data_IF_401089171058
#
_entry.id   IF_401089171058
#
_cell.length_a   1.000
_cell.length_b   1.000
_cell.length_c   1.000
_cell.angle_alpha   90.00
_cell.angle_beta   90.00
_cell.angle_gamma   90.00
#
_symmetry.space_group_name_H-M   'P 1'
#
loop_
_entity.id
_entity.type
_entity.pdbx_description
1 polymer ?
#
# COMPACT_ATOMS: atom_id res chain seq x y z
N UNK A 1 -13.90 -17.99 -1.00
CA UNK A 1 -13.10 -17.00 -0.11
C UNK A 1 -12.86 -16.05 -1.12
N UNK A 2 -13.85 -15.42 -1.81
CA UNK A 2 -14.19 -13.93 -1.81
C UNK A 2 -14.52 -12.99 -1.13
N UNK A 3 -13.67 -12.98 -0.05
CA UNK A 3 -13.86 -12.08 1.22
C UNK A 3 -12.97 -10.64 0.28
N UNK A 4 -13.76 -10.01 -0.50
CA UNK A 4 -13.25 -8.55 -0.82
C UNK A 4 -12.24 -7.78 0.22
N UNK A 5 -11.29 -7.18 0.34
CA UNK A 5 -10.81 -6.45 0.99
C UNK A 5 -11.64 -5.28 0.96
N UNK A 6 -12.47 -5.82 2.23
CA UNK A 6 -13.19 -4.74 3.06
C UNK A 6 -12.81 -4.35 4.17
N UNK A 7 -12.18 -3.49 4.37
CA UNK A 7 -11.15 -2.26 4.22
C UNK A 7 -11.78 -2.17 6.36
N UNK A 8 -12.86 -2.63 6.38
CA UNK A 8 -13.62 -2.40 7.33
C UNK A 8 -13.58 -3.54 8.55
N UNK A 9 -13.79 -4.99 7.81
CA UNK A 9 -14.30 -6.05 8.19
C UNK A 9 -12.59 -6.87 9.03
N UNK A 10 -11.93 -6.60 8.33
CA UNK A 10 -10.76 -7.21 9.24
C UNK A 10 -9.47 -6.08 9.94
N UNK A 11 -10.38 -5.35 11.02
CA UNK A 11 -9.22 -4.67 11.32
C UNK A 11 -9.40 -5.36 12.65
N UNK A 12 -8.31 -4.82 13.39
CA UNK A 12 -8.39 -5.63 14.46
C UNK A 12 -8.19 -4.91 15.56
N UNK A 13 -9.31 -5.06 16.18
CA UNK A 13 -9.65 -4.51 17.45
C UNK A 13 -9.45 -4.73 18.68
N UNK A 14 -8.26 -4.07 19.37
CA UNK A 14 -7.94 -4.55 20.53
C UNK A 14 -6.84 -3.89 20.80
N UNK A 15 -5.58 -4.25 21.91
CA UNK A 15 -4.28 -3.92 21.91
C UNK A 15 -3.32 -4.32 21.16
N UNK A 16 -2.44 -3.88 20.66
CA UNK A 16 -1.32 -4.16 20.36
C UNK A 16 0.09 -4.13 19.91
N UNK A 17 0.76 -4.37 19.39
CA UNK A 17 2.10 -3.48 19.40
C UNK A 17 2.99 -2.92 18.14
N UNK A 18 2.95 -2.08 17.89
CA UNK A 18 3.32 -1.27 16.56
C UNK A 18 4.89 -1.91 16.52
N UNK A 19 5.40 -2.53 16.04
CA UNK A 19 7.05 -2.82 16.03
C UNK A 19 7.87 -2.13 15.62
N UNK A 20 6.88 -1.15 15.16
CA UNK A 20 7.70 0.18 14.37
C UNK A 20 8.25 1.04 14.93
N UNK A 21 7.58 1.07 16.24
CA UNK A 21 7.98 2.35 17.28
C UNK A 21 8.49 1.06 18.45
N UNK A 22 8.94 0.12 18.43
CA UNK A 22 9.09 -1.03 19.67
C UNK A 22 8.46 -1.45 20.43
N UNK A 23 8.90 -2.23 21.04
CA UNK A 23 8.08 -2.66 22.65
C UNK A 23 7.27 -1.80 23.76
N UNK A 24 8.13 -0.59 23.58
CA UNK A 24 7.31 0.13 25.29
C UNK A 24 6.47 0.99 24.01
N UNK A 25 7.02 1.82 23.42
CA UNK A 25 6.24 3.08 22.40
C UNK A 25 5.14 2.76 21.42
N UNK A 26 5.35 1.50 21.15
CA UNK A 26 4.23 0.24 19.86
C UNK A 26 3.22 0.25 20.43
N UNK A 27 3.23 0.36 21.94
CA UNK A 27 1.72 -0.18 22.73
C UNK A 27 0.38 0.64 21.99
N UNK A 28 -0.07 -0.05 21.35
CA UNK A 28 -1.71 1.15 20.30
C UNK A 28 -3.02 0.42 20.96
N UNK A 29 -3.75 0.98 21.08
CA UNK A 29 -5.11 0.13 21.10
C UNK A 29 -5.60 0.81 19.97
N UNK A 30 -6.52 0.31 19.34
CA UNK A 30 -7.51 0.33 18.44
C UNK A 30 -8.50 -0.28 18.78
N UNK A 31 -9.76 1.38 19.60
CA UNK A 31 -11.31 0.80 19.41
C UNK A 31 -11.53 0.92 18.74
N UNK A 32 -13.19 -0.32 19.09
CA UNK A 32 -14.44 -0.19 18.02
C UNK A 32 -15.02 0.94 17.89
N UNK A 33 -15.44 1.59 16.76
CA UNK A 33 -15.69 2.76 16.23
C UNK A 33 -16.87 3.49 17.45
N UNK A 34 -17.73 2.71 17.88
CA UNK A 34 -18.41 3.36 19.38
C UNK A 34 -17.78 3.24 20.37
N UNK A 35 -16.30 2.54 20.77
CA UNK A 35 -15.88 2.42 21.53
C UNK A 35 -15.34 3.80 21.64
N UNK A 36 -14.53 3.93 20.36
CA UNK A 36 -13.91 5.29 19.95
C UNK A 36 -14.55 6.66 20.23
N UNK A 37 -15.51 6.59 19.85
CA UNK A 37 -16.88 7.71 19.79
C UNK A 37 -17.02 8.19 21.81
N UNK A 38 -16.96 7.18 22.11
CA UNK A 38 -17.49 7.32 23.91
C UNK A 38 -16.17 7.82 24.53
N UNK A 39 -15.28 7.13 24.22
CA UNK A 39 -13.53 7.69 24.62
C UNK A 39 -13.35 8.72 24.30
N UNK A 40 -13.63 9.63 23.08
CA UNK A 40 -13.33 10.69 23.04
C UNK A 40 -13.83 11.62 23.57
N UNK A 41 -15.35 11.17 23.77
CA UNK A 41 -16.54 12.21 24.34
C UNK A 41 -15.91 12.35 25.81
N UNK A 42 -16.08 11.35 26.42
CA UNK A 42 -15.64 11.36 28.12
C UNK A 42 -14.45 11.95 28.33
N UNK A 43 -13.23 11.58 27.23
CA UNK A 43 -11.68 12.85 27.29
C UNK A 43 -11.77 13.65 27.04
N UNK A 44 -12.70 14.68 26.10
CA UNK A 44 -13.10 16.53 26.33
C UNK A 44 -13.83 16.33 27.28
N UNK A 45 -14.87 15.64 27.83
CA UNK A 45 -15.65 16.29 29.09
C UNK A 45 -14.66 16.25 30.36
N UNK A 46 -13.77 15.31 30.52
CA UNK A 46 -12.80 14.91 31.68
C UNK A 46 -11.69 16.43 31.42
N UNK A 47 -11.42 16.96 29.93
CA UNK A 47 -10.52 17.92 30.38
C UNK A 47 -11.05 18.86 30.35
N UNK A 48 -12.44 19.21 30.38
CA UNK A 48 -13.08 20.60 30.50
C UNK A 48 -13.58 20.77 31.74
N UNK A 49 -13.75 19.63 32.51
CA UNK A 49 -13.76 19.27 34.12
C UNK A 49 -12.31 19.93 34.75
N UNK A 50 -11.24 19.66 34.40
CA UNK A 50 -9.91 19.41 34.79
C UNK A 50 -9.79 21.33 34.08
N UNK A 51 -9.88 21.52 33.61
CA UNK A 51 -10.08 23.07 32.94
C UNK A 51 -10.84 23.75 33.78
N UNK A 52 -11.57 23.47 34.32
CA UNK A 52 -12.90 24.08 35.19
C UNK A 52 -12.11 24.58 36.67
N UNK A 53 -12.08 23.41 37.29
CA UNK A 53 -10.84 23.13 38.34
C UNK A 53 -9.72 23.92 38.75
N UNK A 54 -8.81 23.63 37.61
CA UNK A 54 -7.55 24.26 37.33
C UNK A 54 -7.94 26.14 37.36
N UNK A 55 -8.70 26.47 36.91
CA UNK A 55 -9.22 27.82 36.80
C UNK A 55 -9.54 28.24 38.25
N UNK A 56 -10.20 27.62 39.09
CA UNK A 56 -10.99 27.53 40.04
C UNK A 56 -9.78 27.98 41.35
N UNK A 57 -8.53 26.70 40.60
CA UNK A 57 -7.02 27.10 41.65
C UNK A 57 -6.40 28.16 41.79
N UNK A 58 -6.54 28.81 39.94
CA UNK A 58 -5.93 30.43 39.73
C UNK A 58 -6.46 31.08 40.54
N UNK A 59 -7.98 31.16 40.09
CA UNK A 59 -8.19 32.17 40.84
C UNK A 59 -8.28 32.69 42.38
N UNK A 60 -8.48 31.40 43.28
CA UNK A 60 -7.75 31.33 44.54
C UNK A 60 -6.53 31.82 44.81
N UNK A 61 -5.67 31.60 44.00
CA UNK A 61 -4.03 32.10 43.83
C UNK A 61 -4.21 33.66 44.23
N UNK A 62 -4.94 34.50 42.83
CA UNK A 62 -4.95 35.70 43.07
C UNK A 62 -5.81 36.29 43.55
N UNK A 63 -7.19 35.98 44.48
CA UNK A 63 -7.54 35.95 45.94
C UNK A 63 -6.96 36.31 47.10
N UNK A 64 -5.86 35.64 47.33
CA UNK A 64 -5.03 35.16 48.24
C UNK A 64 -4.00 36.23 48.03
N UNK A 65 -3.19 36.54 46.78
CA UNK A 65 -1.79 37.35 46.18
C UNK A 65 -2.63 38.97 47.00
N UNK A 66 -3.85 38.99 46.53
CA UNK A 66 -4.60 40.52 46.50
C UNK A 66 -4.82 40.55 48.08
N UNK A 67 -5.54 39.82 48.60
CA UNK A 67 -5.76 39.83 50.22
C UNK A 67 -4.72 39.71 50.93
N UNK A 68 -3.41 39.52 50.68
CA UNK A 68 -2.25 39.31 51.49
C UNK A 68 -1.63 40.84 51.66
N UNK A 69 -1.98 41.58 50.78
CA UNK A 69 -1.48 43.26 50.33
C UNK A 69 -2.29 44.11 50.69
N UNK A 70 -3.04 43.96 51.97
CA UNK A 70 -4.30 45.13 52.62
C UNK A 70 -4.12 45.25 53.36
N UNK A 71 -2.13 45.91 53.82
CA UNK A 71 -1.92 46.47 55.09
C UNK A 71 -2.16 47.78 55.06
N UNK A 72 -2.98 48.67 53.75
CA UNK A 72 -3.05 50.20 54.02
C UNK A 72 -4.50 50.28 53.60
N UNK A 73 -4.53 51.92 53.60
CA UNK A 73 -6.22 52.26 53.13
C UNK A 73 -6.84 51.81 51.68
N UNK A 74 -7.67 50.89 52.17
CA UNK A 74 -8.27 49.72 51.19
C UNK A 74 -9.05 50.69 50.03
N UNK A 75 -8.47 50.43 49.07
CA UNK A 75 -8.99 51.54 47.29
C UNK A 75 -10.73 50.45 47.61
N UNK A 76 -11.83 51.42 46.98
CA UNK A 76 -12.80 50.41 46.48
C UNK A 76 -12.58 49.43 45.23
N UNK A 77 -11.77 49.72 44.45
CA UNK A 77 -11.18 49.35 42.95
C UNK A 77 -10.58 47.65 43.66
N UNK A 78 -10.01 47.66 44.84
CA UNK A 78 -9.52 46.61 45.48
C UNK A 78 -10.46 45.39 45.94
N UNK A 79 -11.64 45.59 46.67
CA UNK A 79 -12.36 45.12 47.25
C UNK A 79 -13.66 44.71 45.99
N UNK A 80 -13.92 45.22 44.89
CA UNK A 80 -14.47 44.87 43.83
C UNK A 80 -13.75 43.70 43.09
N UNK A 81 -12.56 44.10 42.71
CA UNK A 81 -11.99 42.93 42.26
C UNK A 81 -11.71 41.52 43.24
N UNK A 82 -11.76 41.68 44.50
CA UNK A 82 -11.82 40.22 45.51
C UNK A 82 -13.23 40.01 45.50
N UNK A 83 -14.28 40.54 45.18
CA UNK A 83 -15.62 40.12 44.90
C UNK A 83 -15.66 39.00 43.71
N UNK A 84 -15.21 39.46 42.19
CA UNK A 84 -14.88 39.18 41.44
C UNK A 84 -14.44 37.88 41.71
N UNK A 85 -13.29 37.96 42.14
CA UNK A 85 -12.49 36.36 42.21
C UNK A 85 -12.84 35.53 43.24
N UNK A 86 -13.64 36.09 43.88
CA UNK A 86 -14.78 34.87 44.87
C UNK A 86 -16.48 34.82 44.08
N UNK A 87 -16.73 35.37 43.14
CA UNK A 87 -18.09 35.01 42.88
C UNK A 87 -17.91 35.05 41.26
N UNK A 88 -17.02 34.83 40.61
CA UNK A 88 -16.85 34.45 39.48
C UNK A 88 -16.64 32.72 38.82
N UNK A 89 -17.28 32.10 38.29
CA UNK A 89 -17.06 30.76 38.18
C UNK A 89 -16.46 30.30 37.09
N UNK A 90 -16.20 31.30 35.65
CA UNK A 90 -15.22 30.73 34.83
C UNK A 90 -14.53 31.95 34.21
N UNK A 91 -13.55 31.58 33.72
CA UNK A 91 -12.64 32.54 32.81
C UNK A 91 -13.13 33.65 32.28
N UNK A 92 -13.87 33.47 31.34
CA UNK A 92 -14.20 34.49 30.51
C UNK A 92 -15.20 35.11 31.38
N UNK A 93 -16.28 35.04 32.07
CA UNK A 93 -16.58 35.51 33.24
C UNK A 93 -15.96 36.77 33.48
N UNK A 94 -15.07 36.25 34.73
CA UNK A 94 -13.36 36.61 35.63
C UNK A 94 -13.19 37.83 34.07
N UNK A 95 -12.77 37.68 33.28
CA UNK A 95 -12.04 38.47 31.95
C UNK A 95 -13.03 39.66 31.69
N UNK A 96 -14.36 39.34 31.44
CA UNK A 96 -15.10 39.94 31.00
C UNK A 96 -15.27 41.55 32.62
N UNK A 97 -15.79 41.06 33.21
CA UNK A 97 -16.56 42.00 34.48
C UNK A 97 -14.91 42.48 35.40
N UNK A 98 -13.97 41.77 34.97
CA UNK A 98 -12.20 42.26 35.37
C UNK A 98 -12.01 43.51 34.13
N UNK A 99 -12.26 43.30 33.22
CA UNK A 99 -11.44 44.32 31.69
C UNK A 99 -12.38 45.53 32.19
N UNK A 100 -13.76 44.98 32.31
CA UNK A 100 -14.88 45.98 32.19
C UNK A 100 -14.50 47.08 33.84
N UNK A 101 -14.31 46.61 34.57
CA UNK A 101 -13.91 47.37 36.17
C UNK A 101 -12.42 47.81 35.72
N UNK A 102 -11.69 47.87 35.27
CA UNK A 102 -9.98 48.18 34.63
C UNK A 102 -11.12 49.15 33.88
N UNK A 103 -11.72 49.20 33.22
CA UNK A 103 -12.41 50.05 31.92
C UNK A 103 -13.06 51.15 32.22
N UNK A 104 -13.91 51.16 33.44
CA UNK A 104 -14.26 52.20 34.14
C UNK A 104 -13.80 53.22 35.11
N UNK A 105 -12.65 52.48 35.16
CA UNK A 105 -11.87 52.94 36.32
C UNK A 105 -10.48 53.74 36.04
N UNK A 106 -10.00 53.73 34.36
CA UNK A 106 -9.31 54.47 33.89
C UNK A 106 -8.56 55.71 33.92
N UNK A 107 -9.80 56.37 34.45
CA UNK A 107 -9.29 57.99 34.51
C UNK A 107 -9.30 58.31 36.05
N UNK A 108 -10.04 57.39 36.80
CA UNK A 108 -10.15 57.91 38.44
C UNK A 108 -9.10 56.98 38.66
N UNK A 109 -8.29 55.99 38.91
CA UNK A 109 -7.19 55.42 39.28
C UNK A 109 -5.66 55.61 38.31
N UNK A 110 -4.67 55.61 39.41
CA UNK A 110 -3.36 55.60 39.28
C UNK A 110 -2.72 54.09 38.47
N UNK A 111 -2.49 55.15 36.74
CA UNK A 111 -1.50 53.78 35.93
C UNK A 111 -1.23 52.25 36.47
N UNK A 112 -0.16 52.65 37.45
CA UNK A 112 0.07 51.00 38.25
C UNK A 112 -1.28 50.26 38.72
N UNK A 113 -2.48 50.73 39.00
CA UNK A 113 -3.27 49.85 39.37
C UNK A 113 -4.43 49.08 38.04
N UNK A 114 -4.51 50.21 37.06
CA UNK A 114 -5.28 50.04 36.14
C UNK A 114 -4.24 48.84 35.16
N UNK A 115 -3.30 49.06 35.19
CA UNK A 115 -2.83 48.13 34.02
C UNK A 115 -2.50 46.44 35.45
N UNK A 116 -2.58 46.66 36.35
CA UNK A 116 -2.61 45.27 37.14
C UNK A 116 -3.71 44.64 36.96
N UNK A 117 -5.07 45.70 37.14
CA UNK A 117 -6.06 44.71 36.78
C UNK A 117 -6.38 44.72 34.98
N UNK A 118 -6.25 45.32 34.67
CA UNK A 118 -5.87 44.73 32.94
C UNK A 118 -4.65 43.67 32.62
N UNK A 119 -3.76 43.51 33.38
CA UNK A 119 -3.19 42.51 33.15
C UNK A 119 -3.74 41.18 33.48
N UNK A 120 -4.09 41.14 34.81
CA UNK A 120 -5.13 40.07 34.95
C UNK A 120 -6.49 39.75 34.03
N UNK A 121 -7.19 40.72 34.03
CA UNK A 121 -8.19 40.91 32.78
C UNK A 121 -7.42 39.84 31.74
N UNK A 122 -6.71 39.80 31.12
CA UNK A 122 -5.77 39.24 30.03
C UNK A 122 -5.70 38.26 30.31
N UNK A 123 -5.02 37.72 31.77
CA UNK A 123 -4.96 36.41 31.98
C UNK A 123 -5.54 35.72 31.65
N UNK A 124 -6.92 35.83 31.98
CA UNK A 124 -8.14 35.30 31.98
C UNK A 124 -8.63 34.75 30.84
N UNK A 125 -8.16 35.99 29.69
CA UNK A 125 -8.51 35.98 28.61
C UNK A 125 -7.40 34.72 27.90
N UNK A 126 -6.40 34.91 28.06
CA UNK A 126 -4.80 33.90 27.44
C UNK A 126 -5.89 32.53 28.07
N UNK A 127 -6.08 32.31 29.54
CA UNK A 127 -6.46 30.78 30.27
C UNK A 127 -7.32 30.11 29.29
N UNK A 128 -8.26 30.92 29.22
CA UNK A 128 -9.66 30.89 28.00
C UNK A 128 -9.64 30.25 27.05
N UNK A 129 -8.63 30.97 26.23
CA UNK A 129 -8.09 30.42 24.81
C UNK A 129 -7.29 29.61 24.80
N UNK A 130 -6.48 29.40 25.59
CA UNK A 130 -5.52 28.09 25.72
C UNK A 130 -6.48 26.69 25.78
N UNK A 131 -7.19 27.32 26.86
CA UNK A 131 -8.04 26.21 27.32
C UNK A 131 -8.78 25.24 26.18
N UNK A 132 -9.76 26.52 25.63
CA UNK A 132 -10.52 25.95 24.56
C UNK A 132 -9.53 25.68 23.37
N UNK A 133 -8.17 25.87 22.85
CA UNK A 133 -7.68 25.36 22.31
C UNK A 133 -7.03 23.53 22.79
N UNK A 134 -6.57 23.35 23.80
CA UNK A 134 -6.64 21.87 24.67
C UNK A 134 -7.54 21.30 24.13
N UNK A 135 -8.86 21.65 24.66
CA UNK A 135 -10.31 21.32 24.50
C UNK A 135 -9.78 20.49 23.01
N UNK A 136 -10.12 21.63 22.37
CA UNK A 136 -10.28 20.81 20.71
C UNK A 136 -8.97 19.93 20.09
N UNK A 137 -7.47 20.59 20.55
CA UNK A 137 -6.82 19.28 20.05
C UNK A 137 -6.87 18.04 21.00
N UNK A 138 -7.35 17.72 22.38
CA UNK A 138 -7.56 16.47 22.82
C UNK A 138 -7.74 15.83 22.23
N UNK A 139 -8.84 15.50 21.26
CA UNK A 139 -9.03 14.70 20.50
C UNK A 139 -8.18 14.27 19.01
N UNK A 140 -6.90 15.11 19.04
CA UNK A 140 -5.71 15.04 18.38
C UNK A 140 -4.85 13.37 19.17
N UNK A 141 -4.81 13.78 20.29
CA UNK A 141 -4.10 12.37 20.88
C UNK A 141 -4.35 11.39 20.81
N UNK A 142 -6.02 10.84 20.27
CA UNK A 142 -6.31 9.81 19.86
C UNK A 142 -5.79 9.54 18.28
N UNK A 143 -5.60 10.37 17.51
CA UNK A 143 -4.93 10.78 15.83
C UNK A 143 -3.48 10.50 16.04
N UNK A 144 -3.05 9.97 17.72
CA UNK A 144 -1.47 10.54 17.26
C UNK A 144 -0.63 9.34 16.62
N UNK A 145 -0.88 8.95 15.78
CA UNK A 145 -0.35 7.42 14.61
C UNK A 145 0.11 7.77 13.32
N UNK A 146 0.14 9.30 12.89
CA UNK A 146 0.79 9.41 11.32
C UNK A 146 1.03 10.98 11.63
N UNK A 147 2.20 11.39 11.30
CA UNK A 147 2.45 12.66 10.69
C UNK A 147 2.39 12.98 9.17
N UNK A 148 1.89 11.57 8.39
CA UNK A 148 2.21 11.72 6.97
C UNK A 148 1.34 10.94 6.57
N UNK A 149 0.09 10.85 7.02
CA UNK A 149 -1.27 9.96 6.41
C UNK A 149 -2.39 9.42 7.27
N UNK A 150 -3.27 8.66 6.60
CA UNK A 150 -3.76 7.86 7.76
C UNK A 150 -3.17 7.15 8.93
N UNK A 151 -4.13 7.02 10.59
CA UNK A 151 -3.40 6.67 11.85
C UNK A 151 -3.19 5.01 10.79
N UNK A 152 -1.89 4.25 11.59
CA UNK A 152 -1.67 3.09 10.85
C UNK A 152 -2.81 2.26 12.11
N UNK A 153 -3.60 0.89 11.59
CA UNK A 153 -4.09 -0.10 12.14
C UNK A 153 -3.76 -1.44 12.15
N UNK A 154 -3.70 -2.27 13.09
CA UNK A 154 -3.81 -3.65 12.49
C UNK A 154 -4.29 -4.11 12.05
N UNK A 155 -4.19 -4.82 11.01
CA UNK A 155 -4.98 -5.88 10.04
C UNK A 155 -4.60 -7.20 10.28
N UNK A 156 -6.00 -7.73 10.30
CA UNK A 156 -5.89 -9.18 10.88
C UNK A 156 -6.72 -9.84 10.10
N UNK A 157 -6.01 -10.48 8.56
CA UNK A 157 -6.97 -11.26 7.80
C UNK A 157 -7.33 -12.61 8.93
N UNK A 158 -8.15 -13.91 8.28
CA UNK A 158 -8.08 -14.70 8.35
C UNK A 158 -6.79 -15.82 7.87
N UNK A 159 -6.81 -16.70 8.09
CA UNK A 159 -5.71 -17.29 7.36
C UNK A 159 -4.78 -17.08 6.34
N UNK A 160 -3.79 -16.44 6.62
CA UNK A 160 -2.65 -16.01 5.78
C UNK A 160 -1.59 -17.44 5.52
N UNK A 161 -1.29 -17.14 4.46
CA UNK A 161 -0.53 -18.22 3.49
C UNK A 161 -0.71 -18.74 2.61
N UNK A 162 -0.21 -20.47 2.25
CA UNK A 162 -0.40 -20.70 1.54
C UNK A 162 -2.32 -21.37 1.29
N UNK A 163 -2.42 -21.51 0.14
CA UNK A 163 -3.97 -22.20 -0.16
C UNK A 163 -3.71 -23.69 0.02
N UNK A 164 -4.79 -24.24 0.58
CA UNK A 164 -5.09 -25.67 0.98
C UNK A 164 -4.68 -26.50 -0.06
N UNK A 165 -3.61 -27.49 0.41
CA UNK A 165 -3.09 -28.59 -0.83
C UNK A 165 -4.71 -29.26 -1.80
N UNK A 166 -5.40 -29.60 -1.14
CA UNK A 166 -6.50 -30.22 -1.78
C UNK A 166 -7.30 -29.25 -2.57
N UNK A 167 -7.26 -28.09 -2.65
CA UNK A 167 -7.80 -26.70 -2.94
C UNK A 167 -7.00 -26.99 -4.30
N UNK A 168 -5.66 -26.56 -4.28
CA UNK A 168 -4.49 -26.49 -4.84
C UNK A 168 -4.32 -28.07 -6.27
N UNK A 169 -5.13 -28.79 -5.55
CA UNK A 169 -5.44 -29.89 -6.34
C UNK A 169 -6.16 -30.36 -7.49
N UNK A 170 -7.25 -29.60 -6.80
CA UNK A 170 -8.72 -29.38 -7.42
C UNK A 170 -8.76 -28.49 -8.55
N UNK A 171 -8.02 -27.40 -8.11
CA UNK A 171 -8.20 -25.99 -9.82
C UNK A 171 -7.31 -26.24 -10.30
N UNK A 172 -5.52 -27.07 -10.20
CA UNK A 172 -4.42 -27.10 -10.80
C UNK A 172 -4.81 -28.42 -11.76
N UNK A 173 -5.56 -29.26 -11.58
CA UNK A 173 -5.22 -30.48 -12.41
C UNK A 173 -6.65 -30.21 -13.02
N UNK A 174 -7.54 -29.38 -13.05
CA UNK A 174 -8.74 -29.58 -14.12
C UNK A 174 -9.65 -30.49 -13.51
N UNK A 175 -10.07 -30.70 -12.30
CA UNK A 175 -11.00 -31.99 -12.08
C UNK A 175 -12.50 -31.28 -12.27
N UNK A 176 -12.79 -31.52 -12.79
CA UNK A 176 -13.83 -30.90 -13.32
C UNK A 176 -15.27 -32.01 -13.07
N UNK A 177 -14.99 -32.94 -12.02
CA UNK A 177 -15.80 -34.33 -12.47
C UNK A 177 -17.22 -34.08 -11.08
N UNK A 178 -16.99 -33.16 -10.56
CA UNK A 178 -18.19 -32.36 -9.39
C UNK A 178 -18.35 -30.92 -10.26
N UNK A 179 -19.82 -30.78 -9.53
CA UNK A 179 -20.38 -29.08 -9.89
C UNK A 179 -19.58 -28.38 -8.94
N UNK A 180 -19.14 -29.17 -7.70
CA UNK A 180 -18.04 -28.16 -6.31
C UNK A 180 -17.30 -28.04 -7.21
N UNK A 181 -16.16 -29.35 -7.29
CA UNK A 181 -15.13 -28.84 -8.16
C UNK A 181 -14.62 -27.81 -9.04
N UNK A 182 -15.74 -28.26 -9.77
CA UNK A 182 -16.23 -26.95 -11.34
C UNK A 182 -16.34 -25.39 -10.69
N UNK A 183 -16.89 -25.44 -9.36
CA UNK A 183 -17.24 -24.02 -8.44
C UNK A 183 -15.89 -23.83 -8.05
N UNK A 184 -15.02 -24.08 -7.47
CA UNK A 184 -14.07 -23.85 -6.88
C UNK A 184 -12.89 -23.60 -8.10
N UNK A 185 -12.72 -24.12 -9.19
CA UNK A 185 -12.10 -23.83 -10.69
C UNK A 185 -12.69 -22.38 -10.67
N UNK A 186 -13.81 -22.21 -10.89
CA UNK A 186 -14.20 -20.82 -11.53
C UNK A 186 -13.92 -19.82 -10.46
N UNK A 187 -13.98 -20.49 -8.67
CA UNK A 187 -13.98 -19.55 -8.34
C UNK A 187 -12.02 -18.84 -7.98
N UNK A 188 -11.23 -19.90 -8.47
CA UNK A 188 -9.93 -19.86 -8.28
C UNK A 188 -9.72 -18.47 -9.77
N UNK A 189 -9.95 -19.15 -10.60
CA UNK A 189 -9.99 -17.94 -12.24
C UNK A 189 -10.57 -16.76 -12.01
N UNK A 190 -11.56 -16.76 -11.19
CA UNK A 190 -12.37 -15.35 -11.38
C UNK A 190 -11.19 -14.55 -10.05
N UNK A 191 -11.01 -15.09 -9.23
CA UNK A 191 -10.30 -14.49 -8.03
C UNK A 191 -8.58 -14.44 -8.61
N UNK A 192 -8.15 -14.81 -9.83
CA UNK A 192 -6.93 -15.10 -10.39
C UNK A 192 -7.72 -13.32 -11.59
N UNK A 193 -7.95 -13.33 -11.97
CA UNK A 193 -8.53 -11.83 -12.90
C UNK A 193 -8.63 -11.04 -12.26
N UNK A 194 -9.59 -11.07 -11.13
CA UNK A 194 -9.51 -10.05 -10.88
C UNK A 194 -8.40 -9.04 -9.53
N UNK A 195 -7.21 -10.43 -8.82
CA UNK A 195 -6.52 -9.60 -8.61
C UNK A 195 -5.23 -9.24 -9.68
N UNK A 196 -5.57 -9.47 -11.41
CA UNK A 196 -4.61 -8.69 -11.97
C UNK A 196 -5.63 -7.32 -12.35
N UNK A 197 -6.73 -7.69 -12.42
CA UNK A 197 -7.44 -6.13 -12.75
C UNK A 197 -7.37 -5.08 -11.35
N UNK A 198 -6.87 -5.47 -10.16
CA UNK A 198 -6.57 -4.43 -9.45
C UNK A 198 -5.12 -3.93 -8.92
N UNK A 199 -4.40 -5.26 -9.23
CA UNK A 199 -2.75 -5.34 -9.82
C UNK A 199 -2.71 -3.23 -10.81
N UNK A 200 -3.42 -3.71 -12.12
CA UNK A 200 -3.20 -3.06 -12.74
C UNK A 200 -3.82 -1.57 -12.86
N UNK A 201 -4.93 -1.32 -12.40
CA UNK A 201 -5.29 -0.30 -11.89
C UNK A 201 -4.51 0.35 -11.07
N UNK A 202 -3.89 -0.42 -9.93
CA UNK A 202 -2.75 0.46 -8.55
C UNK A 202 -1.45 0.69 -9.87
N UNK A 203 -0.82 -0.23 -10.69
CA UNK A 203 0.35 0.12 -11.21
C UNK A 203 -0.02 1.64 -12.23
N UNK A 204 -0.79 1.62 -12.73
CA UNK A 204 -1.92 2.72 -13.48
C UNK A 204 -1.68 3.80 -12.66
N UNK A 205 -2.26 3.88 -11.34
CA UNK A 205 -2.32 5.05 -10.59
C UNK A 205 -1.31 5.76 -10.33
N UNK A 206 -0.31 4.54 -9.65
CA UNK A 206 0.85 4.79 -8.55
C UNK A 206 2.28 4.53 -9.03
N UNK A 207 2.11 4.16 -10.27
CA UNK A 207 3.97 4.21 -11.01
C UNK A 207 4.02 4.67 -12.09
N UNK A 208 2.97 5.58 -12.93
CA UNK A 208 3.25 6.55 -13.90
C UNK A 208 2.76 7.72 -13.85
N UNK A 209 1.89 7.93 -12.32
CA UNK A 209 1.89 9.11 -11.78
C UNK A 209 3.12 9.47 -11.15
N UNK A 210 3.34 11.03 -11.56
CA UNK A 210 4.67 11.52 -11.11
C UNK A 210 4.49 11.56 -9.64
N UNK A 211 3.73 12.29 -8.96
CA UNK A 211 3.59 12.48 -7.26
C UNK A 211 2.47 11.89 -6.66
N UNK A 212 3.20 10.52 -6.42
CA UNK A 212 2.72 9.57 -5.91
C UNK A 212 1.83 10.02 -4.34
N UNK A 213 2.23 11.05 -3.59
CA UNK A 213 1.57 11.70 -2.29
C UNK A 213 0.00 12.46 -2.36
N UNK A 214 -0.10 12.24 -3.98
CA UNK A 214 -1.23 13.13 -3.83
C UNK A 214 -3.09 12.06 -4.03
N UNK A 215 -2.52 10.73 -4.27
CA UNK A 215 -3.43 9.30 -4.18
C UNK A 215 -3.56 8.89 -3.35
N UNK A 216 -5.36 8.92 -2.72
CA UNK A 216 -5.31 7.99 -1.41
C UNK A 216 -5.19 6.26 -1.84
N UNK A 217 -5.50 6.50 -2.78
CA UNK A 217 -5.11 4.50 -3.44
C UNK A 217 -3.90 4.04 -3.25
N UNK A 218 -2.70 4.81 -3.64
CA UNK A 218 -1.38 4.43 -3.32
C UNK A 218 -0.88 3.96 -1.83
N UNK A 219 -1.84 4.30 -1.24
CA UNK A 219 -1.61 4.33 0.81
C UNK A 219 -1.97 3.07 0.88
N UNK A 220 -3.16 2.12 0.32
CA UNK A 220 -3.00 0.45 0.39
C UNK A 220 -2.02 -0.22 1.25
N UNK A 221 -1.34 0.24 0.45
CA UNK A 221 0.18 -0.73 0.81
C UNK A 221 1.11 -0.03 1.47
N UNK A 222 1.65 -0.68 2.56
CA UNK A 222 3.16 -0.01 3.36
C UNK A 222 3.65 0.94 2.75
N UNK A 223 4.53 0.70 1.53
CA UNK A 223 5.27 1.01 0.63
C UNK A 223 4.38 1.28 -0.42
N UNK A 224 4.43 2.40 -1.37
CA UNK A 224 3.87 2.80 -2.74
C UNK A 224 4.43 1.99 -3.57
N UNK A 225 5.57 2.25 -3.90
CA UNK A 225 6.33 1.51 -4.19
C UNK A 225 7.90 0.78 -4.19
N UNK A 226 8.36 -0.53 -4.59
CA UNK A 226 9.40 -0.72 -3.83
C UNK A 226 10.81 -0.20 -4.65
N UNK A 227 11.33 0.05 -4.29
CA UNK A 227 12.62 0.74 -5.23
C UNK A 227 13.54 -0.64 -5.57
N UNK A 228 13.94 -0.64 -6.42
CA UNK A 228 15.12 -1.59 -7.30
C UNK A 228 15.93 -0.69 -8.12
N UNK A 229 17.55 -1.68 -8.03
CA UNK A 229 18.40 -1.03 -9.03
C UNK A 229 18.29 -1.93 -10.14
N UNK A 230 18.72 -1.05 -11.29
CA UNK A 230 18.80 -1.67 -12.96
C UNK A 230 20.51 -1.40 -12.77
N UNK A 231 21.58 -2.81 -13.24
CA UNK A 231 22.68 -2.91 -13.69
C UNK A 231 22.23 -3.44 -14.88
N UNK A 232 24.00 -3.29 -15.71
CA UNK A 232 24.16 -3.89 -16.92
C UNK A 232 25.29 -5.59 -16.99
N UNK A 233 24.83 -6.47 -17.51
CA UNK A 233 25.54 -7.52 -17.27
C UNK A 233 25.63 -8.84 -18.10
N UNK A 234 26.22 -9.79 -18.01
CA UNK A 234 26.49 -11.00 -19.20
C UNK A 234 25.31 -12.38 -19.04
N UNK A 235 25.09 -12.40 -20.19
CA UNK A 235 24.02 -13.26 -20.62
C UNK A 235 24.42 -14.71 -19.45
N UNK A 236 23.24 -14.88 -18.66
CA UNK A 236 23.44 -16.41 -17.68
C UNK A 236 23.55 -17.46 -18.69
N UNK A 237 23.49 -17.61 -19.57
CA UNK A 237 23.37 -19.02 -20.34
C UNK A 237 24.81 -19.32 -21.36
N UNK A 238 24.55 -20.14 -21.65
CA UNK A 238 25.96 -20.73 -22.79
C UNK A 238 25.66 -19.61 -23.99
N UNK A 239 27.19 -19.16 -23.93
CA UNK A 239 27.19 -17.79 -25.54
C UNK A 239 26.58 -18.05 -26.68
N UNK A 240 26.21 -19.35 -27.04
CA UNK A 240 25.82 -19.79 -28.34
C UNK A 240 24.16 -19.42 -27.72
N UNK A 241 23.76 -19.39 -26.80
CA UNK A 241 21.86 -19.23 -27.22
C UNK A 241 21.80 -17.59 -27.26
N UNK A 242 22.89 -16.92 -26.24
CA UNK A 242 22.78 -15.69 -26.05
C UNK A 242 22.83 -15.10 -26.86
N UNK A 243 22.32 -13.73 -27.32
CA UNK A 243 22.40 -12.95 -28.45
C UNK A 243 23.58 -11.96 -28.29
N UNK A 244 24.58 -11.75 -29.20
CA UNK A 244 25.81 -11.36 -29.68
C UNK A 244 25.76 -10.10 -29.37
N UNK A 245 24.80 -9.33 -29.44
CA UNK A 245 24.77 -7.94 -29.93
C UNK A 245 24.39 -7.07 -28.35
N UNK A 246 23.71 -8.01 -27.52
CA UNK A 246 23.10 -7.10 -26.14
C UNK A 246 23.49 -7.90 -25.41
N UNK A 247 23.46 -6.54 -23.78
CA UNK A 247 24.01 -7.11 -22.52
C UNK A 247 22.38 -7.52 -22.01
N UNK A 248 22.84 -8.18 -21.26
CA UNK A 248 22.08 -8.65 -20.16
C UNK A 248 21.93 -7.62 -18.91
N UNK A 249 20.01 -6.95 -18.66
CA UNK A 249 19.64 -6.00 -17.98
C UNK A 249 19.68 -7.14 -16.67
N UNK A 250 19.93 -6.68 -15.50
CA UNK A 250 20.37 -7.17 -14.03
C UNK A 250 19.10 -6.07 -13.45
N UNK A 251 17.74 -7.01 -12.70
CA UNK A 251 17.25 -6.10 -11.74
C UNK A 251 17.57 -6.39 -10.57
N UNK A 252 17.70 -5.83 -9.40
CA UNK A 252 17.76 -6.16 -8.41
C UNK A 252 17.15 -4.97 -7.10
N UNK A 253 16.26 -5.78 -6.52
CA UNK A 253 15.51 -5.41 -5.54
C UNK A 253 15.73 -4.98 -4.13
N UNK A 254 17.39 -5.48 -4.52
CA UNK A 254 17.83 -5.11 -3.12
C UNK A 254 16.98 -6.07 -1.79
N UNK A 255 17.78 -6.08 -0.56
CA UNK A 255 16.94 -6.67 0.93
C UNK A 255 15.33 -5.68 0.82
N UNK A 256 14.14 -6.46 0.44
CA UNK A 256 13.06 -6.39 1.08
C UNK A 256 12.46 -6.85 2.59
N UNK A 257 12.29 -5.91 3.15
CA UNK A 257 11.73 -6.11 4.66
C UNK A 257 10.54 -6.54 4.61
N UNK A 258 10.06 -7.57 5.21
CA UNK A 258 8.56 -7.82 5.63
C UNK A 258 8.20 -6.92 6.49
N UNK A 259 8.61 -5.82 7.49
CA UNK A 259 8.24 -5.26 8.39
C UNK A 259 8.11 -3.58 7.24
N UNK A 260 9.08 -3.45 7.27
CA UNK A 260 9.42 -1.93 6.67
C UNK A 260 8.79 -2.03 5.45
N UNK A 261 8.55 -3.11 4.57
CA UNK A 261 8.66 -2.33 3.25
C UNK A 261 7.43 -3.32 2.48
N UNK A 262 6.79 -4.45 3.44
CA UNK A 262 5.35 -4.96 2.59
C UNK A 262 4.59 -4.64 4.05
N UNK A 263 4.90 -4.14 5.38
CA UNK A 263 3.77 -3.87 6.50
C UNK A 263 3.74 -4.91 7.25
N UNK A 264 4.45 -6.36 7.29
CA UNK A 264 3.90 -6.99 8.22
C UNK A 264 4.70 -6.99 9.38
N UNK A 265 3.62 -6.64 10.54
CA UNK A 265 3.91 -6.23 11.76
C UNK A 265 4.52 -7.58 12.50
N UNK A 266 5.68 -7.71 12.59
CA UNK A 266 6.54 -8.62 13.00
C UNK A 266 7.71 -7.87 14.11
N UNK A 267 8.31 -8.29 15.64
CA UNK A 267 9.44 -7.89 16.00
C UNK A 267 10.64 -8.16 15.51
N UNK A 268 11.29 -7.32 15.70
CA UNK A 268 12.54 -7.52 14.62
C UNK A 268 13.82 -8.74 14.61
N UNK A 269 13.29 -9.66 15.34
CA UNK A 269 13.99 -11.16 15.17
C UNK A 269 13.65 -11.72 14.40
N UNK A 270 12.12 -12.31 13.79
CA UNK A 270 11.02 -12.40 13.43
C UNK A 270 10.91 -12.00 12.13
N UNK A 271 11.52 -10.69 11.52
CA UNK A 271 11.39 -10.12 10.31
C UNK A 271 12.18 -11.19 8.79
N UNK A 272 11.40 -11.31 8.04
CA UNK A 272 11.87 -11.77 6.61
C UNK A 272 12.70 -10.72 5.92
N UNK A 273 13.61 -10.93 5.53
CA UNK A 273 14.32 -10.16 4.49
C UNK A 273 14.33 -11.25 3.29
N UNK A 274 14.02 -10.51 2.03
CA UNK A 274 13.80 -11.36 0.61
C UNK A 274 14.85 -10.15 -0.27
N UNK A 275 15.18 -10.95 -0.85
CA UNK A 275 16.06 -9.98 -2.18
C UNK A 275 15.57 -10.85 -3.90
N UNK A 276 15.63 -10.02 -4.37
CA UNK A 276 14.94 -11.15 -6.33
C UNK A 276 15.88 -10.73 -7.16
N UNK A 277 16.71 -11.10 -7.57
CA UNK A 277 17.99 -10.79 -8.33
C UNK A 277 17.40 -11.27 -10.05
N UNK A 278 16.87 -10.40 -10.57
CA UNK A 278 16.57 -11.17 -12.20
C UNK A 278 17.26 -10.69 -13.21
N UNK A 279 18.16 -11.58 -14.09
CA UNK A 279 18.77 -11.34 -15.39
C UNK A 279 18.05 -11.56 -16.16
N UNK A 280 17.70 -10.71 -17.60
CA UNK A 280 17.15 -10.22 -18.51
C UNK A 280 17.76 -10.68 -19.93
N UNK A 281 18.38 -11.58 -20.57
CA UNK A 281 19.40 -11.64 -21.50
C UNK A 281 18.32 -12.01 -23.23
N UNK A 282 18.28 -11.17 -23.90
CA UNK A 282 17.64 -11.74 -25.54
C UNK A 282 18.33 -13.19 -25.99
N UNK A 283 17.67 -13.70 -26.59
CA UNK A 283 18.00 -14.79 -26.75
C UNK A 283 18.56 -15.14 -28.23
N UNK A 284 19.63 -16.18 -29.20
CA UNK A 284 19.69 -16.03 -30.43
C UNK A 284 18.61 -17.10 -31.10
N UNK A 285 17.78 -16.77 -32.01
CA UNK A 285 16.38 -17.15 -32.09
C UNK A 285 16.93 -18.12 -33.53
N UNK A 286 17.90 -17.97 -33.76
CA UNK A 286 18.39 -18.70 -35.26
C UNK A 286 18.30 -20.32 -34.88
N UNK A 287 17.41 -20.67 -36.25
CA UNK A 287 16.80 -22.06 -36.32
C UNK A 287 16.30 -22.59 -35.16
N UNK A 288 15.51 -22.27 -34.40
CA UNK A 288 14.67 -22.53 -33.21
C UNK A 288 13.23 -21.77 -33.21
N UNK A 289 12.99 -20.81 -34.60
CA UNK A 289 11.76 -20.81 -34.77
C UNK A 289 11.58 -21.11 -36.69
N UNK A 290 10.11 -21.67 -36.33
CA UNK A 290 9.74 -22.18 -38.07
C UNK A 290 8.41 -21.43 -38.17
N UNK A 291 8.35 -20.82 -39.32
CA UNK A 291 6.75 -20.62 -39.78
C UNK A 291 6.46 -21.40 -40.54
N UNK A 292 5.29 -21.82 -41.00
CA UNK A 292 4.56 -22.42 -41.99
C UNK A 292 2.81 -22.81 -41.87
N UNK A 293 2.51 -22.80 -43.00
CA UNK A 293 0.79 -23.07 -43.09
C UNK A 293 0.96 -24.19 -43.25
N UNK A 294 -0.37 -24.95 -41.80
CA UNK A 294 -0.46 -26.13 -41.50
C UNK A 294 -1.78 -26.65 -42.55
N UNK A 295 -1.45 -26.73 -43.76
CA UNK A 295 -3.04 -27.08 -44.73
C UNK A 295 -3.33 -28.79 -44.15
N UNK A 296 -4.16 -28.44 -43.37
CA UNK A 296 -5.13 -29.73 -42.61
C UNK A 296 -6.42 -29.55 -43.81
N UNK A 297 -5.78 -30.58 -44.95
CA UNK A 297 -7.26 -31.09 -45.46
C UNK A 297 -7.92 -30.11 -46.80
N UNK A 298 -8.34 -30.87 -48.07
CA UNK A 298 -8.66 -29.89 -48.88
C UNK A 298 -9.93 -29.08 -49.14
N UNK A 299 -10.40 -28.72 -47.79
CA UNK A 299 -11.85 -28.44 -47.61
C UNK A 299 -11.83 -27.96 -46.49
N UNK A 300 -11.05 -27.04 -45.67
CA UNK A 300 -11.04 -26.55 -44.13
C UNK A 300 -10.43 -25.44 -43.89
N UNK A 301 -11.29 -24.10 -44.51
CA UNK A 301 -10.90 -22.86 -44.05
C UNK A 301 -9.84 -21.88 -44.60
N UNK A 302 -9.13 -20.66 -44.41
CA UNK A 302 -8.00 -20.16 -44.72
C UNK A 302 -7.09 -20.66 -43.94
N UNK A 303 -5.97 -21.25 -44.68
CA UNK A 303 -4.74 -21.76 -44.19
C UNK A 303 -4.17 -21.39 -43.14
N UNK A 304 -4.06 -21.96 -41.83
CA UNK A 304 -3.29 -21.57 -40.21
C UNK A 304 -2.10 -21.32 -40.60
N UNK A 305 -1.72 -19.70 -40.48
CA UNK A 305 -0.03 -19.79 -40.56
C UNK A 305 0.41 -19.34 -39.25
N UNK A 306 1.45 -20.80 -38.40
CA UNK A 306 1.24 -20.77 -37.36
C UNK A 306 3.13 -20.93 -37.44
N UNK A 307 3.69 -20.11 -36.01
CA UNK A 307 4.76 -20.09 -35.96
C UNK A 307 4.85 -20.57 -34.75
N UNK A 308 6.19 -21.63 -34.98
CA UNK A 308 6.16 -22.23 -33.39
C UNK A 308 8.10 -22.08 -33.01
N UNK A 309 8.17 -22.23 -31.86
CA UNK A 309 9.57 -21.70 -31.13
C UNK A 309 9.71 -22.90 -29.95
N UNK A 310 11.14 -23.81 -30.66
CA UNK A 310 11.58 -25.12 -29.88
C UNK A 310 13.20 -24.62 -29.22
N UNK A 311 12.56 -24.41 -27.74
CA UNK A 311 13.25 -23.90 -26.80
C UNK A 311 13.35 -25.09 -25.63
N UNK A 312 12.70 -26.16 -25.92
CA UNK A 312 12.10 -27.52 -25.52
C UNK A 312 10.94 -28.28 -25.52
N UNK A 313 10.53 -29.51 -25.20
CA UNK A 313 9.30 -29.87 -25.27
C UNK A 313 7.88 -29.32 -24.40
N UNK A 314 6.80 -28.89 -24.54
CA UNK A 314 6.28 -28.47 -23.46
C UNK A 314 5.47 -29.66 -22.74
N UNK A 315 5.29 -29.62 -21.27
CA UNK A 315 4.95 -30.51 -21.15
C UNK A 315 3.31 -30.07 -20.05
N UNK A 316 3.06 -29.08 -20.47
CA UNK A 316 1.73 -28.38 -20.18
C UNK A 316 0.51 -28.73 -21.40
N UNK A 317 1.45 -28.85 -22.66
CA UNK A 317 0.49 -29.02 -23.68
C UNK A 317 0.87 -30.14 -24.61
N UNK A 318 1.91 -31.13 -23.89
CA UNK A 318 2.28 -32.21 -24.73
C UNK A 318 3.06 -32.04 -26.51
N UNK A 319 3.37 -31.30 -26.19
CA UNK A 319 3.95 -31.30 -27.54
C UNK A 319 5.41 -30.71 -27.88
N UNK A 320 5.87 -31.24 -29.10
CA UNK A 320 7.75 -30.84 -29.67
C UNK A 320 8.29 -29.22 -29.57
N UNK A 321 7.06 -28.53 -29.11
CA UNK A 321 7.64 -27.28 -29.61
C UNK A 321 6.79 -26.44 -28.00
N UNK A 322 8.07 -25.18 -27.53
CA UNK A 322 7.96 -24.84 -26.14
C UNK A 322 6.74 -23.54 -26.44
N UNK A 323 6.54 -22.94 -27.33
CA UNK A 323 5.43 -21.49 -27.98
C UNK A 323 5.14 -22.24 -29.18
N UNK A 324 4.11 -21.69 -29.11
CA UNK A 324 3.26 -21.14 -30.71
C UNK A 324 2.02 -19.87 -31.27
N UNK A 325 2.01 -19.64 -31.97
CA UNK A 325 1.28 -18.08 -32.54
C UNK A 325 0.96 -18.66 -33.77
N UNK A 326 -0.62 -18.13 -34.09
CA UNK A 326 -1.10 -18.61 -35.20
C UNK A 326 -1.98 -16.91 -35.70
N UNK A 327 -2.37 -17.00 -36.74
CA UNK A 327 -3.09 -15.45 -37.45
C UNK A 327 -4.38 -16.09 -37.35
N UNK A 328 -5.28 -17.02 -36.68
CA UNK A 328 -6.07 -17.81 -36.27
C UNK A 328 -6.07 -17.96 -34.84
N UNK A 329 -5.95 -18.07 -33.68
CA UNK A 329 -5.68 -18.00 -32.91
C UNK A 329 -6.80 -18.85 -32.09
N UNK A 330 -8.44 -18.36 -32.27
CA UNK A 330 -9.51 -18.63 -31.89
C UNK A 330 -10.13 -20.15 -32.83
N UNK A 331 -9.05 -20.56 -33.49
CA UNK A 331 -9.81 -21.88 -34.79
C UNK A 331 -8.39 -22.68 -34.81
N UNK A 332 -8.51 -23.71 -33.58
CA UNK A 332 -8.45 -25.18 -34.25
C UNK A 332 -6.73 -25.54 -33.62
N UNK A 333 -6.18 -25.30 -33.11
CA UNK A 333 -5.37 -25.93 -31.82
C UNK A 333 -5.70 -25.96 -30.40
N UNK A 334 -5.52 -27.33 -30.05
CA UNK A 334 -6.18 -27.63 -28.82
C UNK A 334 -6.47 -26.80 -27.50
N UNK A 335 -6.37 -25.10 -27.65
CA UNK A 335 -6.47 -24.36 -26.86
C UNK A 335 -7.71 -23.96 -26.63
N UNK A 336 -8.28 -23.91 -25.57
CA UNK A 336 -9.05 -22.20 -24.80
C UNK A 336 -9.11 -21.56 -25.72
N UNK A 337 -10.40 -21.05 -25.98
CA UNK A 337 -10.17 -19.40 -26.62
C UNK A 337 -9.41 -18.35 -26.39
N UNK A 338 -8.38 -18.16 -26.35
CA UNK A 338 -7.43 -17.14 -26.42
C UNK A 338 -8.35 -15.58 -27.12
N UNK A 339 -7.87 -14.54 -26.70
CA UNK A 339 -8.58 -12.97 -26.84
C UNK A 339 -7.21 -12.50 -28.12
N UNK A 340 -7.73 -12.36 -29.66
CA UNK A 340 -6.83 -11.84 -30.61
C UNK A 340 -6.25 -10.26 -30.15
N UNK A 341 -5.59 -10.31 -29.62
CA UNK A 341 -4.68 -8.94 -29.27
C UNK A 341 -4.16 -8.74 -30.44
N UNK A 342 -3.85 -7.76 -30.65
CA UNK A 342 -2.15 -7.25 -31.46
C UNK A 342 -1.12 -7.51 -31.27
N UNK A 343 -0.60 -7.08 -29.80
CA UNK A 343 0.50 -7.73 -29.27
C UNK A 343 0.23 -8.61 -28.03
N UNK A 344 0.81 -9.92 -28.19
CA UNK A 344 0.71 -10.69 -27.37
C UNK A 344 2.25 -11.00 -26.55
N UNK A 345 2.76 -10.62 -25.36
CA UNK A 345 3.80 -11.26 -24.29
C UNK A 345 3.07 -13.07 -24.33
N UNK A 346 3.70 -13.96 -24.42
CA UNK A 346 3.50 -15.22 -23.61
C UNK A 346 4.31 -15.79 -23.10
N UNK A 347 4.24 -16.01 -21.39
CA UNK A 347 5.56 -16.56 -20.84
C UNK A 347 5.36 -18.43 -21.01
N UNK A 348 6.68 -18.64 -20.59
CA UNK A 348 6.89 -20.41 -20.40
C UNK A 348 7.93 -20.11 -19.27
N UNK A 349 7.29 -20.86 -18.13
CA UNK A 349 8.22 -20.93 -17.03
C UNK A 349 8.29 -22.62 -16.50
N UNK A 350 10.13 -22.81 -15.95
CA UNK A 350 10.42 -23.69 -15.66
C UNK A 350 11.38 -23.12 -14.19
N UNK A 351 10.88 -24.47 -12.80
CA UNK A 351 11.25 -24.05 -11.75
C UNK A 351 12.55 -24.45 -11.49
N UNK A 352 13.19 -23.83 -10.17
CA UNK A 352 14.84 -23.97 -9.73
C UNK A 352 13.84 -25.54 -9.39
N UNK A 353 15.17 -27.04 -9.08
CA UNK A 353 15.29 -28.11 -8.32
C UNK A 353 14.65 -28.08 -7.31
N UNK A 354 13.45 -28.02 -6.49
CA UNK A 354 13.69 -28.13 -5.07
C UNK A 354 13.18 -29.79 -4.99
N UNK A 355 12.99 -29.76 -3.43
CA UNK A 355 12.57 -31.09 -2.89
C UNK A 355 11.72 -30.77 -1.72
N UNK A 356 10.76 -31.23 -0.97
CA UNK A 356 9.87 -31.36 -2.20
C UNK A 356 9.63 -30.59 -3.82
N UNK A 357 9.25 -31.01 -5.13
CA UNK A 357 8.87 -30.36 -5.97
C UNK A 357 7.53 -29.41 -5.67
N UNK A 358 7.45 -28.48 -5.29
CA UNK A 358 5.72 -27.85 -4.97
C UNK A 358 5.18 -27.42 -6.40
N UNK A 359 6.08 -26.84 -7.09
CA UNK A 359 5.44 -26.58 -8.77
C UNK A 359 5.70 -27.54 -10.12
N UNK A 360 5.01 -26.91 -10.99
CA UNK A 360 5.11 -27.91 -11.90
C UNK A 360 5.68 -27.68 -13.41
N UNK A 361 6.73 -27.36 -13.84
CA UNK A 361 7.48 -26.70 -15.37
C UNK A 361 6.04 -26.76 -16.71
N UNK A 362 6.56 -25.55 -17.11
CA UNK A 362 5.58 -25.60 -18.17
C UNK A 362 5.94 -26.54 -19.66
N UNK A 363 7.81 -26.67 -19.80
CA UNK A 363 8.58 -27.31 -20.75
C UNK A 363 9.44 -27.73 -19.85
N UNK A 364 10.23 -28.45 -20.77
CA UNK A 364 11.78 -29.55 -20.48
C UNK A 364 12.57 -28.46 -20.83
N UNK A 365 13.52 -27.59 -20.94
CA UNK A 365 14.66 -26.28 -21.46
C UNK A 365 15.38 -27.38 -22.06
N UNK A 366 15.93 -26.84 -23.32
CA UNK A 366 17.30 -27.67 -24.09
C UNK A 366 18.39 -27.45 -23.21
N UNK A 367 19.15 -28.22 -22.77
CA UNK A 367 20.56 -28.13 -21.66
C UNK A 367 21.10 -26.49 -22.25
N UNK A 368 21.40 -25.50 -23.29
CA UNK A 368 22.09 -24.61 -23.22
C UNK A 368 20.92 -23.30 -22.25
N UNK A 369 20.04 -23.73 -22.30
CA UNK A 369 18.76 -23.06 -21.07
C UNK A 369 18.88 -23.49 -19.70
N UNK A 370 18.78 -24.62 -19.24
CA UNK A 370 18.70 -25.54 -18.02
C UNK A 370 19.55 -24.89 -17.27
N UNK A 371 18.73 -23.93 -16.20
CA UNK A 371 19.15 -23.25 -15.13
C UNK A 371 20.08 -24.01 -14.28
N UNK A 372 21.17 -23.29 -13.30
CA UNK A 372 21.77 -24.16 -12.26
C UNK A 372 20.93 -24.30 -11.28
N UNK A 373 20.40 -22.72 -10.64
CA UNK A 373 20.31 -22.50 -8.93
C UNK A 373 19.34 -21.29 -9.34
N UNK A 374 18.67 -21.39 -10.41
CA UNK A 374 17.51 -20.03 -10.92
C UNK A 374 16.17 -20.28 -11.63
N UNK A 375 15.02 -19.92 -10.81
CA UNK A 375 13.84 -19.91 -12.38
C UNK A 375 14.37 -19.41 -13.62
N UNK A 376 13.67 -20.00 -14.87
CA UNK A 376 13.79 -19.87 -16.07
C UNK A 376 12.55 -19.17 -16.07
N UNK A 377 11.98 -18.23 -16.98
CA UNK A 377 10.92 -17.11 -17.57
C UNK A 377 11.39 -17.44 -19.00
N UNK A 378 10.53 -17.92 -20.24
CA UNK A 378 11.22 -17.36 -21.64
C UNK A 378 9.27 -16.44 -21.99
N UNK A 379 10.41 -15.22 -22.20
CA UNK A 379 8.88 -14.56 -22.89
C UNK A 379 8.94 -14.19 -24.25
N UNK A 380 7.99 -14.51 -24.78
CA UNK A 380 7.38 -14.46 -26.43
C UNK A 380 6.56 -13.76 -26.98
N UNK A 381 7.14 -12.40 -27.42
CA UNK A 381 6.64 -11.04 -27.98
C UNK A 381 6.06 -11.96 -29.45
N UNK A 382 4.56 -12.26 -29.87
CA UNK A 382 4.14 -12.44 -30.52
C UNK A 382 3.32 -11.00 -31.35
N UNK A 383 3.35 -10.99 -32.64
CA UNK A 383 2.04 -10.00 -33.06
C UNK A 383 1.36 -10.29 -34.51
N UNK A 384 0.13 -10.10 -34.49
CA UNK A 384 -1.13 -10.47 -35.65
C UNK A 384 -0.63 -8.54 -36.55
N UNK A 385 -0.62 -8.82 -37.23
CA UNK A 385 -0.97 -7.49 -38.36
C UNK A 385 0.41 -7.19 -39.57
N UNK A 386 0.20 -5.68 -39.75
CA UNK A 386 1.10 -5.39 -40.88
C UNK A 386 1.66 -4.49 -39.90
N UNK A 387 3.25 -3.82 -40.28
CA UNK A 387 4.05 -2.90 -39.59
C UNK A 387 3.84 -1.97 -40.78
N UNK A 388 3.22 -0.54 -40.27
CA UNK A 388 3.60 0.89 -41.15
C UNK A 388 4.95 1.35 -41.06
N UNK A 389 5.38 1.40 -40.07
CA UNK A 389 7.13 1.09 -40.17
C UNK A 389 7.92 0.20 -39.90
N UNK A 390 9.47 0.02 -40.02
CA UNK A 390 10.55 -0.57 -39.89
C UNK A 390 10.42 -0.52 -38.39
N UNK A 391 11.12 -2.09 -37.68
CA UNK A 391 11.25 -1.53 -36.10
C UNK A 391 12.77 -2.13 -35.88
N UNK A 392 13.56 -1.26 -35.89
CA UNK A 392 14.67 -2.17 -35.40
C UNK A 392 15.07 -2.31 -33.83
N UNK A 393 13.98 -2.85 -33.65
CA UNK A 393 14.16 -3.46 -32.02
C UNK A 393 15.09 -4.89 -32.03
N UNK A 394 16.16 -4.91 -31.20
CA UNK A 394 16.54 -6.67 -31.05
C UNK A 394 16.09 -7.29 -30.71
N UNK A 395 15.07 -7.39 -29.91
CA UNK A 395 14.02 -8.51 -29.16
C UNK A 395 12.75 -8.43 -30.08
N UNK A 396 12.57 -7.45 -30.76
CA UNK A 396 11.22 -7.31 -31.85
C UNK A 396 11.39 -6.77 -32.93
N UNK A 397 12.14 -7.23 -33.84
CA UNK A 397 12.68 -6.72 -35.00
C UNK A 397 11.40 -7.37 -36.15
N UNK A 398 11.00 -6.10 -37.09
CA UNK A 398 10.07 -6.33 -38.25
C UNK A 398 10.60 -5.19 -39.10
N UNK A 399 11.16 -5.95 -40.08
CA UNK A 399 11.83 -4.94 -41.11
C UNK A 399 10.52 -5.40 -42.84
N UNK A 400 9.62 -5.79 -42.20
CA UNK A 400 8.59 -6.16 -43.78
C UNK A 400 7.28 -5.39 -43.24
N UNK A 401 7.37 -4.01 -44.05
CA UNK A 401 6.06 -2.72 -43.79
C UNK A 401 5.06 -3.47 -44.87
N UNK A 402 3.97 -2.68 -44.85
CA UNK A 402 3.26 -3.27 -45.14
C UNK A 402 2.77 -2.63 -46.58
N UNK A 403 3.42 -3.12 -47.37
CA UNK A 403 3.57 -2.64 -49.21
C UNK A 403 1.59 -2.88 -49.33
N UNK A 404 1.70 -1.45 -49.69
CA UNK A 404 0.20 -1.02 -50.04
C UNK A 404 -0.68 -1.28 -51.65
#
# INVERSE_FOLDING_TARGET
MADTLNPVGNVYEGIWIDWSKGSTLGLTWTPSPVGSMVFTNTLALFVTLCGAHLWTIVRYIFHQLGASNHAGPTNQHLIEQQRIFRDASHALTTARLILKLAWSSRRSLGKRSFLHSYSIGLVAVIYAACFMAVEIFSNYVINAGSVNGASPVLWRTGPCGTMNETYLEVVQNGDFSSKENFGLFVEYSGKGAHDIELSFEYAQECYQGGNITSYMSCNTLKAARLDWSVNYGLCPFTPQICHNESEAVVLDSGYIDSHDDLGINSKPKDRLKYRRLTTCALLNDTGRKVSGATSTGENSGPGLNTSYAFYGPSICRSTNWTYSYSNLASVGDNFSTEAIIPYRVGAEQVWAPSVPQWNVDDFVPVPELTPENADLVLLFLSFTGSYLEEVDDLWFSAHRIFAG
#
